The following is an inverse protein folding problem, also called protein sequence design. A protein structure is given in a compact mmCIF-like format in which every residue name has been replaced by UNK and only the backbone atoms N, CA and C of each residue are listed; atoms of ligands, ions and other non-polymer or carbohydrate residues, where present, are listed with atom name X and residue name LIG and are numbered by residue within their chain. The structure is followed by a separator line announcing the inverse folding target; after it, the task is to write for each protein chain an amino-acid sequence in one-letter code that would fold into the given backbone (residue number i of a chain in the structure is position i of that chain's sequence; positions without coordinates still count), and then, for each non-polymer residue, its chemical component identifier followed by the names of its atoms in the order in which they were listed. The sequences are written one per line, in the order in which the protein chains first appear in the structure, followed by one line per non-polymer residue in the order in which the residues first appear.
data_IF_506662634902
#
_entry.id   IF_506662634902
#
_cell.length_a   1.000
_cell.length_b   1.000
_cell.length_c   1.000
_cell.angle_alpha   90.00
_cell.angle_beta   90.00
_cell.angle_gamma   90.00
#
_symmetry.space_group_name_H-M   'P 1'
#
loop_
_entity.id
_entity.type
_entity.pdbx_description
1 polymer ?
#
# COMPACT_ATOMS: atom_id res chain seq x y z
N UNK A 1 -4.06 26.72 -15.18
CA UNK A 1 -4.14 25.33 -14.47
C UNK A 1 -3.65 24.10 -15.26
N UNK A 2 -2.22 23.73 -14.34
CA UNK A 2 -1.58 22.97 -15.22
C UNK A 2 -2.69 21.03 -15.03
N UNK A 3 -2.45 20.56 -16.32
CA UNK A 3 -2.99 19.17 -16.12
C UNK A 3 -2.95 18.56 -15.03
N UNK A 4 -1.57 18.39 -14.77
CA UNK A 4 -1.42 17.43 -13.56
C UNK A 4 -2.01 18.06 -12.33
N UNK A 5 -2.56 19.30 -12.29
CA UNK A 5 -3.42 19.60 -10.94
C UNK A 5 -4.79 19.12 -10.75
N UNK A 6 -5.07 19.33 -11.95
CA UNK A 6 -6.50 18.63 -12.28
C UNK A 6 -6.27 16.96 -11.86
N UNK A 7 -5.58 16.56 -12.16
CA UNK A 7 -5.46 14.94 -11.88
C UNK A 7 -5.69 15.34 -10.66
N UNK A 8 -4.72 15.78 -9.68
CA UNK A 8 -4.65 15.42 -8.55
C UNK A 8 -5.82 16.05 -7.55
N UNK A 9 -6.51 16.78 -8.40
CA UNK A 9 -8.24 17.57 -7.58
C UNK A 9 -9.09 16.27 -7.87
N UNK A 10 -8.97 15.69 -8.96
CA UNK A 10 -10.02 14.47 -9.61
C UNK A 10 -9.97 13.33 -8.58
N UNK A 11 -8.82 12.95 -8.44
CA UNK A 11 -8.64 11.56 -7.48
C UNK A 11 -8.73 12.25 -5.78
N UNK A 12 -8.15 13.23 -5.33
CA UNK A 12 -9.00 13.52 -3.97
C UNK A 12 -10.74 13.58 -4.41
N UNK A 13 -10.91 14.03 -5.64
CA UNK A 13 -12.54 13.71 -5.42
C UNK A 13 -13.25 12.09 -5.48
N UNK A 14 -12.41 11.54 -5.93
CA UNK A 14 -12.73 10.30 -5.86
C UNK A 14 -12.54 9.49 -4.78
N UNK A 15 -11.95 10.01 -3.74
CA UNK A 15 -11.67 9.13 -1.71
C UNK A 15 -12.94 9.13 -1.32
N UNK A 16 -13.00 8.10 -0.83
CA UNK A 16 -14.24 7.72 0.62
C UNK A 16 -14.13 9.11 0.88
N UNK A 17 -15.42 9.55 1.82
CA UNK A 17 -15.69 10.76 2.86
C UNK A 17 -15.21 10.44 4.09
N UNK A 18 -14.51 9.07 4.68
CA UNK A 18 -14.34 9.03 5.56
C UNK A 18 -12.60 9.35 5.83
N UNK A 19 -12.17 8.80 4.52
CA UNK A 19 -10.71 8.83 4.45
C UNK A 19 -10.17 10.45 4.10
N UNK A 20 -11.18 11.20 3.53
CA UNK A 20 -10.99 12.57 3.62
C UNK A 20 -10.53 13.21 5.19
N UNK A 21 -11.55 13.24 5.51
CA UNK A 21 -11.71 14.05 6.97
C UNK A 21 -10.50 13.20 7.44
N UNK A 22 -10.30 11.63 7.67
CA UNK A 22 -8.97 11.23 8.44
C UNK A 22 -7.80 12.23 7.95
N UNK A 23 -7.67 12.20 6.79
CA UNK A 23 -6.42 13.05 6.25
C UNK A 23 -6.44 14.12 6.62
N UNK A 24 -7.47 15.15 6.37
CA UNK A 24 -7.48 16.35 6.98
C UNK A 24 -7.31 16.34 8.79
N UNK A 25 -7.61 15.36 9.35
CA UNK A 25 -7.27 15.32 10.99
C UNK A 25 -6.27 15.18 11.26
N UNK A 26 -5.43 14.53 10.41
CA UNK A 26 -4.05 14.23 10.91
C UNK A 26 -2.96 14.85 10.20
N UNK A 27 -2.12 15.89 11.33
CA UNK A 27 -1.75 16.88 10.56
C UNK A 27 -0.29 16.73 9.95
N UNK A 28 -0.45 15.58 9.09
CA UNK A 28 0.48 14.84 8.47
C UNK A 28 1.91 15.23 8.21
N UNK A 29 1.52 16.57 7.15
CA UNK A 29 2.88 17.72 6.81
C UNK A 29 3.89 17.73 7.88
N UNK A 30 2.83 18.46 8.69
CA UNK A 30 4.36 18.42 10.02
C UNK A 30 4.79 17.36 10.84
N UNK A 31 4.13 16.44 10.26
CA UNK A 31 4.48 14.88 11.04
C UNK A 31 6.10 14.68 10.06
N UNK A 32 5.64 14.79 8.32
CA UNK A 32 7.24 14.71 7.53
C UNK A 32 7.73 15.50 8.17
N UNK A 33 7.45 16.93 8.37
CA UNK A 33 8.62 17.98 9.10
C UNK A 33 9.48 17.22 9.85
N UNK A 34 8.95 17.07 10.84
CA UNK A 34 9.31 16.31 12.07
C UNK A 34 10.15 14.83 12.12
N UNK A 35 9.75 13.90 11.04
CA UNK A 35 10.54 12.92 10.45
C UNK A 35 11.63 13.26 9.36
N UNK A 36 11.79 14.04 8.63
CA UNK A 36 12.79 14.79 7.85
C UNK A 36 13.90 15.43 8.61
N UNK A 37 13.40 16.65 10.10
CA UNK A 37 14.79 16.93 10.42
C UNK A 37 15.29 15.68 11.58
N UNK A 38 14.53 14.55 12.02
CA UNK A 38 15.05 13.83 12.76
C UNK A 38 16.22 12.83 12.26
N UNK A 39 15.68 12.90 10.39
CA UNK A 39 16.95 12.31 10.07
C UNK A 39 17.75 12.87 9.24
N UNK A 40 17.81 14.31 9.74
CA UNK A 40 19.24 15.38 9.26
C UNK A 40 18.65 15.87 7.73
N UNK A 41 17.60 15.94 7.02
CA UNK A 41 17.10 15.70 6.11
C UNK A 41 17.22 17.56 5.62
N UNK A 42 17.76 17.41 4.15
CA UNK A 42 17.65 18.76 3.64
C UNK A 42 16.14 19.11 3.47
N UNK A 43 15.78 20.61 3.04
CA UNK A 43 14.81 20.99 2.34
C UNK A 43 13.90 20.26 0.92
N UNK A 44 15.53 19.89 0.56
CA UNK A 44 14.47 19.66 -1.00
C UNK A 44 14.18 17.79 -0.41
N UNK A 45 14.93 17.28 -0.18
CA UNK A 45 14.86 16.02 0.41
C UNK A 45 13.41 15.61 1.29
N UNK A 46 13.11 16.77 2.12
CA UNK A 46 11.70 16.63 2.63
C UNK A 46 10.41 16.81 1.95
N UNK A 47 10.76 18.01 0.96
CA UNK A 47 10.02 17.81 0.03
C UNK A 47 9.85 16.47 -1.06
N UNK A 48 10.63 15.94 -1.35
CA UNK A 48 10.32 14.97 -1.89
C UNK A 48 9.83 13.78 -0.97
N UNK A 49 9.92 13.26 0.30
CA UNK A 49 9.61 12.38 0.96
C UNK A 49 7.93 12.58 0.83
N UNK A 50 7.51 14.18 1.48
CA UNK A 50 6.18 14.56 1.25
C UNK A 50 5.55 14.56 -0.06
N UNK A 51 5.99 14.26 -1.08
CA UNK A 51 5.54 13.81 -2.14
C UNK A 51 4.79 12.64 -2.29
N UNK A 52 6.10 11.75 -1.66
CA UNK A 52 5.97 10.09 -2.16
C UNK A 52 4.90 9.63 -1.05
N UNK A 53 4.83 9.78 0.29
CA UNK A 53 3.45 10.30 1.06
C UNK A 53 2.21 10.82 0.50
N UNK A 54 2.16 11.51 0.12
CA UNK A 54 1.02 12.18 -0.95
C UNK A 54 0.86 11.09 -1.93
N UNK A 55 1.15 10.45 -2.79
CA UNK A 55 0.94 10.02 -3.59
C UNK A 55 0.38 8.23 -3.03
N UNK A 56 1.20 8.14 -1.76
CA UNK A 56 0.38 6.51 -0.91
C UNK A 56 -1.41 6.93 -0.60
N UNK A 57 -1.20 8.72 0.06
CA UNK A 57 -2.65 9.17 1.21
C UNK A 57 -3.47 8.80 0.00
N UNK A 58 -3.31 9.56 -1.21
CA UNK A 58 -4.41 10.24 -2.01
C UNK A 58 -4.35 8.80 -3.51
N UNK A 59 -3.59 7.42 -2.88
CA UNK A 59 -3.99 6.23 -3.95
C UNK A 59 -3.38 6.55 -5.58
N UNK A 60 -2.31 7.31 -5.70
CA UNK A 60 -1.50 7.20 -6.65
C UNK A 60 -0.59 6.23 -6.72
N UNK A 61 -0.45 5.49 -6.06
CA UNK A 61 0.39 4.67 -5.70
C UNK A 61 0.25 3.56 -4.77
N UNK A 62 0.65 2.17 -4.74
CA UNK A 62 0.75 1.14 -3.86
C UNK A 62 1.74 1.45 -2.94
N UNK A 63 1.66 1.00 -1.18
CA UNK A 63 2.33 0.60 -0.59
C UNK A 63 3.83 0.14 -0.31
N UNK A 64 3.49 -0.81 -1.11
CA UNK A 64 4.25 -1.96 -1.86
C UNK A 64 5.63 -1.16 -2.46
N UNK A 65 5.33 0.04 -2.96
CA UNK A 65 6.48 0.73 -3.86
C UNK A 65 7.34 1.85 -2.61
N UNK A 66 6.78 1.95 -1.66
CA UNK A 66 7.22 3.26 -0.86
C UNK A 66 8.35 3.37 -0.07
N UNK A 67 9.31 2.38 -0.18
CA UNK A 67 10.53 1.73 0.33
C UNK A 67 11.37 2.36 -1.13
N UNK A 68 11.11 1.67 -1.75
CA UNK A 68 12.21 1.54 -3.09
C UNK A 68 12.27 3.23 -3.55
N UNK A 69 10.78 4.05 -3.80
CA UNK A 69 10.31 5.12 -4.02
C UNK A 69 11.49 5.89 -3.03
N UNK A 70 11.32 5.86 -1.55
CA UNK A 70 11.97 7.18 -0.81
C UNK A 70 13.53 6.78 -1.17
N UNK A 71 14.35 5.73 -1.35
CA UNK A 71 15.26 5.23 -1.70
C UNK A 71 15.93 6.15 -2.85
N UNK A 72 14.72 6.07 -3.84
CA UNK A 72 15.28 6.71 -5.57
C UNK A 72 14.87 8.34 -4.84
N UNK A 73 13.92 8.87 -4.81
CA UNK A 73 13.61 10.18 -4.92
C UNK A 73 14.03 10.74 -3.63
N UNK A 74 14.25 10.27 -2.43
CA UNK A 74 14.63 11.12 -1.51
C UNK A 74 16.39 11.01 -1.55
N UNK A 75 17.18 9.48 -2.40
CA UNK A 75 18.14 9.92 -2.15
C UNK A 75 18.98 9.22 -0.89
N UNK A 76 18.29 8.68 -0.36
CA UNK A 76 18.89 7.27 0.68
C UNK A 76 19.16 5.96 0.75
N UNK A 77 19.83 5.20 1.33
CA UNK A 77 19.77 3.66 1.41
C UNK A 77 19.00 3.32 1.61
N UNK A 78 18.71 1.94 0.74
CA UNK A 78 17.49 1.08 1.56
C UNK A 78 16.89 0.97 2.87
N UNK A 79 18.21 0.29 3.21
CA UNK A 79 18.42 0.55 4.75
C UNK A 79 17.44 1.23 5.50
N UNK A 80 18.23 2.94 5.57
CA UNK A 80 17.59 3.87 5.74
C UNK A 80 16.05 4.17 5.44
N UNK A 81 15.19 3.86 4.06
CA UNK A 81 14.64 3.72 3.43
C UNK A 81 13.31 3.21 4.36
N UNK A 82 13.63 1.98 4.63
CA UNK A 82 13.13 0.94 5.71
C UNK A 82 12.70 1.69 6.84
N UNK A 83 13.77 1.97 7.43
CA UNK A 83 13.42 2.71 8.84
C UNK A 83 12.78 3.92 8.84
N UNK A 84 12.43 5.28 7.94
CA UNK A 84 11.85 5.93 7.30
C UNK A 84 10.22 5.76 7.03
N UNK A 85 10.53 4.21 6.07
CA UNK A 85 9.22 3.87 5.74
C UNK A 85 7.98 3.58 7.02
N UNK A 86 9.12 2.40 8.24
CA UNK A 86 8.52 2.72 9.54
C UNK A 86 7.93 3.38 10.21
N UNK A 87 8.97 4.85 10.58
CA UNK A 87 8.73 6.16 11.10
C UNK A 87 7.40 6.52 10.60
N UNK A 88 7.41 6.08 9.19
CA UNK A 88 5.75 7.29 8.66
C UNK A 88 4.68 6.50 8.60
N UNK A 89 4.44 4.84 8.57
CA UNK A 89 3.54 3.98 8.92
C UNK A 89 3.36 4.32 10.41
N UNK A 90 3.90 4.37 11.19
CA UNK A 90 3.39 4.32 12.82
C UNK A 90 2.91 5.79 12.82
N UNK A 91 3.47 6.93 12.48
CA UNK A 91 2.93 8.14 13.00
C UNK A 91 2.24 8.76 11.83
N UNK A 92 1.61 8.30 10.74
CA UNK A 92 1.27 8.95 9.67
C UNK A 92 0.22 7.50 9.09
N UNK A 93 0.25 6.93 8.59
CA UNK A 93 -0.03 6.00 8.13
C UNK A 93 -1.52 5.27 8.75
N UNK A 94 -0.59 4.71 10.10
CA UNK A 94 -1.70 4.20 11.12
C UNK A 94 -3.13 5.09 11.88
N UNK A 95 -2.66 6.47 12.33
CA UNK A 95 -3.25 7.00 12.72
C UNK A 95 -4.41 7.54 11.64
N UNK A 96 -4.00 7.69 10.20
CA UNK A 96 -5.20 7.85 9.48
C UNK A 96 -5.93 7.28 9.18
N UNK A 97 -5.40 5.48 8.93
CA UNK A 97 -6.04 4.60 9.17
C UNK A 97 -7.02 4.21 9.95
N UNK A 98 -6.52 4.59 11.22
CA UNK A 98 -7.69 4.39 12.35
C UNK A 98 -8.65 5.01 12.56
N UNK A 99 -8.27 6.37 11.83
CA UNK A 99 -9.39 7.97 12.27
C UNK A 99 -10.63 7.31 10.76
N UNK A 100 -9.73 6.95 9.54
CA UNK A 100 -10.83 6.57 8.71
C UNK A 100 -12.17 5.26 9.34
N UNK A 101 -11.37 4.07 10.19
CA UNK A 101 -12.30 3.44 10.79
C UNK A 101 -13.29 3.87 11.65
N UNK A 102 -12.80 4.47 12.21
CA UNK A 102 -13.55 5.08 13.61
C UNK A 102 -14.84 5.90 13.10
N UNK A 103 -14.67 7.07 11.88
CA UNK A 103 -15.40 7.75 11.12
C UNK A 103 -16.37 6.65 10.55
N UNK A 104 -15.62 5.64 9.83
CA UNK A 104 -17.03 4.90 9.48
C UNK A 104 -17.56 3.90 10.84
N UNK A 105 -17.38 3.88 11.75
CA UNK A 105 -18.34 2.81 12.48
C UNK A 105 -18.72 3.84 13.06
N UNK A 106 -18.87 5.18 13.21
CA UNK A 106 -19.71 6.25 13.81
C UNK A 106 -21.27 6.37 12.76
N UNK A 107 -20.93 6.27 11.65
CA UNK A 107 -21.83 6.93 10.42
C UNK A 107 -22.98 5.51 10.33
N UNK A 108 -22.44 3.96 10.85
CA UNK A 108 -23.07 2.95 10.86
C UNK A 108 -23.83 2.64 12.17
N UNK A 109 -23.41 3.74 13.33
CA UNK A 109 -24.17 3.73 14.90
C UNK A 109 -25.12 4.51 14.78
N UNK A 110 -25.30 5.67 13.44
CA UNK A 110 -26.11 6.87 13.09
C UNK A 110 -27.35 6.17 12.62
N UNK A 111 -27.15 4.95 11.67
CA UNK A 111 -28.22 4.79 10.85
C UNK A 111 -28.52 3.00 11.46
N UNK A 112 -28.67 2.95 12.53
CA UNK A 112 -29.98 2.56 13.23
C UNK A 112 -31.45 2.67 12.80
N UNK A 113 -31.96 2.44 12.79
CA UNK A 113 -33.32 2.83 12.24
C UNK A 113 -33.67 3.27 13.38
N UNK A 114 -34.04 4.84 13.72
CA UNK A 114 -35.59 5.06 14.59
C UNK A 114 -37.00 4.45 13.80
N UNK A 115 -37.31 2.71 14.47
CA UNK A 115 -38.49 2.36 14.03
C UNK A 115 -39.87 3.48 14.77
N UNK A 116 -40.01 4.38 14.13
CA UNK A 116 -41.33 5.14 14.39
C UNK A 116 -42.18 3.76 14.32
N UNK A 117 -43.52 3.93 14.87
CA UNK A 117 -44.57 2.76 14.67
C UNK A 117 -45.15 3.09 14.59
N UNK A 118 -45.44 2.88 13.35
CA UNK A 118 -46.07 2.58 11.71
C UNK A 118 -47.49 2.01 12.40
N UNK A 119 -48.03 2.18 12.93
CA UNK A 119 -49.52 1.47 12.81
C UNK A 119 -49.58 0.74 11.80
N UNK A 120 -49.34 -0.84 11.71
CA UNK A 120 -50.10 -1.77 10.19
C UNK A 120 -51.31 -2.39 11.22
N UNK A 121 -52.87 -1.87 10.28
CA UNK A 121 -53.67 -2.69 10.45
C UNK A 121 -53.44 -4.21 10.20
N UNK A 122 -53.82 -4.93 10.99
CA UNK A 122 -53.72 -6.39 11.14
C UNK A 122 -54.54 -7.12 10.06
N UNK A 123 -53.72 -8.00 8.81
CA UNK A 123 -54.25 -8.26 7.53
C UNK A 123 -55.16 -10.04 8.56
N UNK A 124 -55.65 -10.61 8.85
CA UNK A 124 -55.70 -11.91 8.95
C UNK A 124 -54.74 -12.58 7.79
N UNK A 125 -54.05 -14.12 7.89
CA UNK A 125 -53.41 -14.75 7.67
C UNK A 125 -54.57 -15.61 6.70
N UNK A 126 -54.88 -15.12 5.49
CA UNK A 126 -56.10 -16.06 4.52
C UNK A 126 -54.91 -17.04 3.78
N UNK A 127 -55.23 -18.20 3.86
CA UNK A 127 -55.21 -19.84 3.18
C UNK A 127 -53.37 -19.26 2.39
N UNK A 128 -52.70 -19.85 2.81
CA UNK A 128 -51.26 -20.63 1.83
C UNK A 128 -51.62 -22.01 1.76
N UNK A 129 -51.73 -22.60 0.44
CA UNK A 129 -52.23 -23.26 0.00
C UNK A 129 -50.41 -24.82 0.21
N UNK A 130 -51.50 -25.51 0.65
CA UNK A 130 -50.30 -26.93 1.28
C UNK A 130 -50.19 -27.87 0.34
N UNK A 131 -48.78 -27.91 0.36
CA UNK A 131 -48.15 -29.10 -0.51
C UNK A 131 -47.16 -28.88 -1.77
N UNK A 132 -45.74 -29.35 -2.29
CA UNK A 132 -46.00 -30.51 -2.60
C UNK A 132 -44.53 -31.07 -1.84
N UNK A 133 -44.80 -32.61 -1.88
CA UNK A 133 -43.52 -33.10 -1.38
C UNK A 133 -43.19 -34.07 -2.58
N UNK A 134 -41.57 -33.58 -2.71
CA UNK A 134 -41.29 -34.41 -3.55
C UNK A 134 -39.80 -33.71 -3.97
N UNK A 135 -39.44 -32.89 -3.21
CA UNK A 135 -37.61 -32.79 -4.28
C UNK A 135 -36.80 -33.49 -3.13
N UNK A 136 -35.94 -33.68 -4.02
CA UNK A 136 -35.23 -35.33 -3.89
C UNK A 136 -33.84 -34.11 -3.42
N UNK A 137 -33.27 -34.58 -2.48
CA UNK A 137 -31.86 -34.24 -2.46
C UNK A 137 -31.00 -34.78 -3.29
N UNK A 138 -29.90 -33.86 -3.91
CA UNK A 138 -29.08 -33.95 -4.55
C UNK A 138 -27.47 -34.18 -3.91
N UNK A 139 -27.26 -35.56 -3.66
CA UNK A 139 -26.33 -35.94 -2.81
C UNK A 139 -24.95 -35.71 -3.74
N UNK A 140 -23.67 -34.59 -3.57
CA UNK A 140 -23.03 -34.19 -4.31
C UNK A 140 -21.75 -35.35 -3.62
N UNK A 141 -21.13 -36.29 -4.81
CA UNK A 141 -19.99 -37.26 -4.02
C UNK A 141 -18.89 -36.10 -3.61
N UNK A 142 -18.65 -36.15 -2.54
CA UNK A 142 -17.33 -36.00 -2.15
C UNK A 142 -15.59 -36.21 -2.85
N UNK A 143 -15.28 -35.53 -4.04
CA UNK A 143 -13.92 -36.07 -4.76
C UNK A 143 -12.86 -36.34 -3.56
N UNK A 144 -12.54 -37.52 -3.11
CA UNK A 144 -11.51 -37.77 -2.52
C UNK A 144 -10.20 -37.02 -3.18
N UNK A 145 -9.52 -36.04 -1.88
CA UNK A 145 -8.14 -35.46 -2.18
C UNK A 145 -7.27 -36.74 -2.37
N UNK A 146 -6.43 -36.57 -3.44
CA UNK A 146 -4.93 -37.26 -3.84
C UNK A 146 -3.91 -36.99 -2.78
N UNK A 147 -3.90 -38.48 -1.60
CA UNK A 147 -3.08 -38.15 -0.51
C UNK A 147 -1.62 -38.01 -1.32
N UNK A 148 -0.72 -36.96 -1.14
CA UNK A 148 0.52 -37.12 -1.26
C UNK A 148 1.39 -36.58 -0.10
N UNK A 149 2.19 -38.24 -0.38
CA UNK A 149 3.17 -38.64 0.70
C UNK A 149 4.03 -37.95 1.33
N UNK A 150 5.49 -38.41 1.98
CA UNK A 150 5.58 -37.35 2.79
C UNK A 150 7.25 -37.43 2.37
N UNK A 151 7.66 -35.87 2.61
CA UNK A 151 8.37 -35.01 2.07
C UNK A 151 9.88 -35.66 2.35
N UNK A 152 10.80 -35.64 1.34
CA UNK A 152 12.07 -35.84 1.43
C UNK A 152 12.91 -34.87 1.83
N UNK A 153 14.14 -35.28 3.38
CA UNK A 153 14.90 -34.83 3.54
C UNK A 153 15.93 -34.11 3.12
N UNK A 154 16.33 -32.79 2.85
CA UNK A 154 17.69 -32.43 2.46
C UNK A 154 18.59 -32.69 3.34
N UNK A 155 19.88 -33.30 2.50
CA UNK A 155 20.94 -32.94 3.79
C UNK A 155 21.12 -31.65 3.94
N UNK A 156 21.69 -31.62 4.98
CA UNK A 156 22.12 -29.77 5.41
C UNK A 156 23.81 -29.79 5.44
N UNK A 157 24.72 -29.91 3.68
CA UNK A 157 26.05 -29.65 4.04
C UNK A 157 26.61 -27.98 4.88
N UNK A 158 27.39 -27.74 5.26
CA UNK A 158 27.84 -26.54 5.65
C UNK A 158 28.18 -25.74 4.49
N UNK A 159 27.91 -24.66 4.10
CA UNK A 159 28.06 -23.64 3.09
C UNK A 159 28.88 -22.50 3.71
N UNK A 160 30.41 -23.25 2.95
CA UNK A 160 31.25 -22.03 3.56
C UNK A 160 31.43 -21.03 2.96
N UNK A 161 31.96 -19.87 3.42
CA UNK A 161 32.21 -18.32 3.38
C UNK A 161 32.14 -18.37 1.45
N UNK A 162 32.11 -17.46 0.75
CA UNK A 162 32.26 -17.33 -0.43
C UNK A 162 33.45 -16.28 -0.33
N UNK A 163 34.33 -16.30 -1.01
CA UNK A 163 35.65 -15.69 -1.02
C UNK A 163 35.40 -14.55 -2.23
N UNK A 164 35.59 -13.25 -2.07
CA UNK A 164 35.14 -12.32 -3.18
C UNK A 164 35.96 -12.53 -4.22
N UNK A 165 35.10 -13.35 -5.60
CA UNK A 165 35.29 -12.78 -6.75
C UNK A 165 35.78 -11.60 -7.44
N UNK A 166 36.80 -11.43 -7.27
CA UNK A 166 37.43 -9.96 -8.23
C UNK A 166 36.75 -9.86 -9.91
N UNK A 167 35.48 -9.00 -9.41
CA UNK A 167 35.54 -8.49 -10.62
C UNK A 167 35.80 -7.86 -11.79
N UNK A 168 36.12 -8.63 -12.58
CA UNK A 168 37.27 -7.87 -13.65
C UNK A 168 36.38 -7.08 -14.18
N UNK A 169 36.79 -5.51 -14.27
CA UNK A 169 36.47 -4.11 -15.11
C UNK A 169 36.90 -4.66 -16.52
N UNK A 170 35.48 -4.15 -17.13
CA UNK A 170 35.61 -4.31 -18.84
C UNK A 170 36.50 -3.02 -19.17
N UNK A 171 37.76 -2.93 -20.13
CA UNK A 171 38.60 -2.42 -20.58
C UNK A 171 37.48 -1.10 -21.50
N UNK A 172 37.50 -0.28 -20.68
CA UNK A 172 36.82 1.13 -21.28
C UNK A 172 38.21 1.76 -22.31
N UNK A 173 39.48 1.22 -22.93
CA UNK A 173 39.84 2.05 -23.63
C UNK A 173 39.19 2.05 -25.07
N UNK A 174 39.16 2.93 -25.86
CA UNK A 174 38.77 2.88 -27.31
C UNK A 174 39.57 2.27 -28.10
N UNK A 175 39.04 1.75 -29.41
CA UNK A 175 39.64 0.75 -30.19
C UNK A 175 40.97 1.94 -31.11
N UNK A 176 41.66 1.23 -30.41
CA UNK A 176 43.07 2.16 -30.98
C UNK A 176 43.87 3.19 -30.23
N UNK A 177 43.80 2.96 -29.02
CA UNK A 177 43.99 4.37 -27.73
C UNK A 177 43.83 5.38 -28.39
N UNK A 178 43.28 5.79 -28.99
CA UNK A 178 42.97 7.11 -29.39
C UNK A 178 41.32 7.05 -28.82
N UNK A 179 41.45 8.47 -27.90
CA UNK A 179 40.23 9.20 -27.12
C UNK A 179 39.48 10.41 -27.98
N UNK A 180 38.72 10.13 -28.71
CA UNK A 180 37.83 10.96 -29.89
C UNK A 180 37.58 12.49 -28.99
N UNK A 181 37.46 12.27 -27.91
CA UNK A 181 37.14 13.45 -26.99
C UNK A 181 38.55 14.06 -25.89
N UNK A 182 39.78 13.34 -26.41
CA UNK A 182 40.75 14.06 -25.72
C UNK A 182 41.61 15.37 -26.85
N UNK A 183 40.79 16.40 -26.11
CA UNK A 183 41.42 17.61 -26.96
C UNK A 183 42.92 17.81 -26.80
N UNK A 184 43.89 18.20 -28.51
CA UNK A 184 44.78 18.14 -28.47
C UNK A 184 45.64 19.60 -27.11
N UNK A 185 46.15 18.96 -26.92
CA UNK A 185 47.09 20.61 -26.03
C UNK A 185 47.87 21.31 -26.39
N UNK A 186 47.45 22.39 -26.96
CA UNK A 186 48.19 23.54 -28.02
C UNK A 186 48.96 24.35 -27.85
#
# INVERSE_FOLDING_TARGET
MNETNKLIEERIKTLPPNLKQAIDNVPWKALVQEIGKTNAFDAEQIVSLEQEIMFIIYAFEPPTNFIANIAREVGVSEDAASTIAESVADKIFDPILQKSEELEKLNEKKSEPVITPTSVPEIPPSNLPMVEKGEVVHDVPHAEQPDTGPKPKIPIQPVAKPEQAKVSLPDYRYPGGQDPYRESLV
#
